data_IF_549907437120
#
_entry.id   IF_549907437120
#
_cell.length_a   1.000
_cell.length_b   1.000
_cell.length_c   1.000
_cell.angle_alpha   90.00
_cell.angle_beta   90.00
_cell.angle_gamma   90.00
#
_symmetry.space_group_name_H-M   'P 1'
#
loop_
_entity.id
_entity.type
_entity.pdbx_description
1 polymer ?
#
# COMPACT_ATOMS: atom_id res chain seq x y z
N UNK A 1 -11.27 63.26 21.87
CA UNK A 1 -11.62 62.12 22.10
C UNK A 1 -10.36 60.86 21.80
N UNK A 2 -10.62 60.09 22.85
CA UNK A 2 -9.28 59.32 23.07
C UNK A 2 -9.24 58.11 21.52
N UNK A 3 -8.32 57.95 20.83
CA UNK A 3 -8.24 57.22 20.00
C UNK A 3 -8.23 55.62 20.29
N UNK A 4 -9.09 54.88 19.61
CA UNK A 4 -9.42 53.30 20.27
C UNK A 4 -8.03 53.08 19.92
N UNK A 5 -7.60 51.80 20.22
CA UNK A 5 -6.05 51.09 20.41
C UNK A 5 -6.39 50.39 18.96
N UNK A 6 -4.97 49.94 18.49
CA UNK A 6 -5.17 49.58 17.29
C UNK A 6 -5.52 48.14 17.11
N UNK A 7 -6.33 47.93 16.80
CA UNK A 7 -6.92 46.31 16.88
C UNK A 7 -6.01 45.55 16.23
N UNK A 8 -4.95 44.82 16.99
CA UNK A 8 -4.11 44.13 16.59
C UNK A 8 -3.09 43.96 15.60
N UNK A 9 -1.84 44.26 16.34
CA UNK A 9 -0.73 44.25 16.20
C UNK A 9 -0.16 42.56 16.05
N UNK A 10 -0.68 41.86 15.32
CA UNK A 10 -0.13 40.69 14.21
C UNK A 10 0.88 40.17 14.43
N UNK A 11 2.16 40.27 15.10
CA UNK A 11 3.66 39.75 14.70
C UNK A 11 2.99 38.25 14.86
N UNK A 12 3.52 37.90 13.71
CA UNK A 12 3.64 36.28 13.87
C UNK A 12 4.84 36.17 14.54
N UNK A 13 4.72 35.53 15.76
CA UNK A 13 5.76 34.68 16.39
C UNK A 13 6.41 33.32 15.68
N UNK A 14 7.50 32.91 15.55
CA UNK A 14 7.58 32.12 15.27
C UNK A 14 7.54 30.88 15.84
N UNK A 15 7.71 31.32 17.46
CA UNK A 15 7.02 30.12 18.57
C UNK A 15 5.70 29.83 18.46
N UNK A 16 4.52 30.56 17.87
CA UNK A 16 3.40 30.21 17.44
C UNK A 16 2.90 29.69 16.17
N UNK A 17 4.24 29.53 15.10
CA UNK A 17 4.12 28.61 13.86
C UNK A 17 4.40 27.42 14.36
N UNK A 18 5.46 27.28 15.14
CA UNK A 18 5.70 25.99 15.53
C UNK A 18 4.54 25.25 16.45
N UNK A 19 4.10 25.70 17.21
CA UNK A 19 2.87 25.68 17.92
C UNK A 19 1.75 25.27 17.45
N UNK A 20 1.63 25.92 16.08
CA UNK A 20 0.26 25.70 14.89
C UNK A 20 1.04 24.43 14.53
N UNK A 21 2.04 24.08 13.85
CA UNK A 21 2.75 23.29 13.00
C UNK A 21 2.34 21.62 14.08
N UNK A 22 2.46 21.94 15.02
CA UNK A 22 2.54 20.70 16.37
C UNK A 22 1.38 19.86 16.58
N UNK A 23 0.27 21.12 16.64
CA UNK A 23 -0.61 20.67 16.67
C UNK A 23 -1.55 20.19 15.70
N UNK A 24 -1.09 20.42 14.73
CA UNK A 24 -2.18 20.38 13.20
C UNK A 24 -1.38 18.67 12.80
N UNK A 25 0.06 17.96 13.28
CA UNK A 25 0.46 17.18 12.84
C UNK A 25 -0.01 15.96 14.71
N UNK A 26 -0.10 16.66 15.59
CA UNK A 26 -0.79 15.80 16.31
C UNK A 26 -2.25 15.76 16.53
N UNK A 27 -2.95 16.69 16.08
CA UNK A 27 -4.68 16.07 15.10
C UNK A 27 -4.67 15.40 14.34
N UNK A 28 -3.83 15.64 13.52
CA UNK A 28 -3.65 14.25 12.26
C UNK A 28 -3.32 13.04 12.73
N UNK A 29 -2.46 12.70 14.04
CA UNK A 29 -2.77 11.41 14.12
C UNK A 29 -3.84 10.40 14.79
N UNK A 30 -5.01 11.15 15.63
CA UNK A 30 -6.09 11.30 16.36
C UNK A 30 -7.22 11.76 14.72
N UNK A 31 -7.19 11.72 13.80
CA UNK A 31 -8.06 12.40 12.78
C UNK A 31 -8.50 11.47 12.34
N UNK A 32 -7.04 10.90 11.98
CA UNK A 32 -7.09 9.17 11.21
C UNK A 32 -7.90 8.20 11.44
N UNK A 33 -8.31 8.21 12.48
CA UNK A 33 -9.34 7.29 13.33
C UNK A 33 -10.52 7.40 12.98
N UNK A 34 -11.32 8.61 12.38
CA UNK A 34 -12.51 8.54 12.16
C UNK A 34 -12.15 8.97 10.73
N UNK A 35 -11.32 7.87 9.74
CA UNK A 35 -11.63 7.97 8.58
C UNK A 35 -12.71 7.32 7.69
N UNK A 36 -13.62 6.66 8.70
CA UNK A 36 -14.80 6.04 8.15
C UNK A 36 -15.98 7.29 7.80
N UNK A 37 -15.96 8.69 8.58
CA UNK A 37 -16.76 9.42 8.04
C UNK A 37 -16.30 10.25 7.00
N UNK A 38 -15.19 10.65 6.38
CA UNK A 38 -14.71 11.41 5.40
C UNK A 38 -13.39 11.20 4.96
N UNK A 39 -13.04 11.29 3.72
CA UNK A 39 -12.00 10.49 3.26
C UNK A 39 -10.71 11.19 3.26
N UNK A 40 -10.59 12.84 3.29
CA UNK A 40 -9.51 13.87 4.21
C UNK A 40 -9.38 13.19 5.41
N UNK A 41 -9.71 12.81 6.29
CA UNK A 41 -9.56 12.05 7.38
C UNK A 41 -9.01 10.89 7.24
N UNK A 42 -9.27 9.59 6.47
CA UNK A 42 -8.52 8.58 5.86
C UNK A 42 -7.08 9.11 5.53
N UNK A 43 -7.05 9.87 4.82
CA UNK A 43 -5.59 10.32 4.49
C UNK A 43 -5.13 10.46 5.30
N UNK A 44 -5.40 11.25 6.76
CA UNK A 44 -4.34 11.49 7.88
C UNK A 44 -4.08 9.99 8.34
N UNK A 45 -4.66 8.73 8.42
CA UNK A 45 -4.44 7.79 8.71
C UNK A 45 -3.18 7.52 8.25
N UNK A 46 -2.59 7.17 6.97
CA UNK A 46 -1.55 6.90 6.04
C UNK A 46 -0.20 7.58 6.86
N UNK A 47 -0.21 8.37 7.80
CA UNK A 47 1.24 9.43 8.40
C UNK A 47 1.37 8.96 9.76
N UNK A 48 1.50 7.88 10.16
CA UNK A 48 1.71 7.55 11.30
C UNK A 48 3.22 7.45 11.77
N UNK A 49 3.93 7.33 10.99
CA UNK A 49 5.51 7.53 11.35
C UNK A 49 5.58 8.86 11.37
N UNK A 50 5.66 10.01 10.25
CA UNK A 50 5.38 11.44 10.78
C UNK A 50 4.83 11.94 11.95
N UNK A 51 3.46 11.36 12.30
CA UNK A 51 2.58 11.69 13.22
C UNK A 51 3.64 10.97 14.75
N UNK A 52 4.36 9.85 14.95
CA UNK A 52 5.42 9.99 15.78
C UNK A 52 6.12 10.72 15.54
N UNK A 53 7.03 11.04 14.65
CA UNK A 53 8.77 12.23 14.41
C UNK A 53 7.67 13.45 15.58
N UNK A 54 6.32 13.92 14.69
CA UNK A 54 5.67 15.39 15.60
C UNK A 54 5.65 15.17 16.95
N UNK A 55 4.94 14.11 17.50
CA UNK A 55 4.84 14.08 18.28
C UNK A 55 6.20 13.82 19.75
N UNK A 56 7.10 13.18 19.32
CA UNK A 56 8.45 13.13 19.83
C UNK A 56 8.95 14.87 19.62
N UNK A 57 8.80 15.81 18.67
CA UNK A 57 9.17 17.03 18.71
C UNK A 57 8.04 17.95 20.04
N UNK A 58 6.86 17.24 19.20
CA UNK A 58 5.70 18.35 20.77
C UNK A 58 6.28 18.13 21.92
N UNK A 59 6.74 16.86 22.15
CA UNK A 59 7.29 16.27 23.89
C UNK A 59 8.21 17.12 24.03
N UNK A 60 9.22 17.48 23.35
CA UNK A 60 10.48 18.29 23.35
C UNK A 60 10.24 19.48 23.74
N UNK A 61 9.33 20.41 22.50
CA UNK A 61 9.03 21.50 22.66
C UNK A 61 8.25 21.95 23.66
N UNK A 62 7.45 20.93 24.15
CA UNK A 62 6.14 21.25 25.08
C UNK A 62 7.16 21.28 26.20
N UNK A 63 8.16 20.41 26.95
CA UNK A 63 8.74 20.24 28.04
C UNK A 63 9.88 21.45 28.26
N UNK A 64 10.62 21.52 27.06
CA UNK A 64 11.06 23.07 27.16
C UNK A 64 10.45 24.53 27.77
N UNK A 65 9.20 24.25 26.83
CA UNK A 65 7.89 25.41 27.49
C UNK A 65 7.46 24.75 28.76
N UNK A 66 7.52 24.10 29.77
CA UNK A 66 7.01 23.77 30.73
C UNK A 66 5.25 23.49 30.43
N UNK A 67 4.86 23.01 29.36
CA UNK A 67 3.24 23.01 28.93
C UNK A 67 2.50 21.69 29.22
N UNK A 68 2.53 21.31 30.18
CA UNK A 68 1.97 19.85 31.12
C UNK A 68 1.13 19.56 29.91
N UNK A 69 -0.33 20.28 29.75
CA UNK A 69 -1.44 19.84 28.68
C UNK A 69 -0.76 19.31 27.39
N UNK A 70 0.30 19.92 26.97
CA UNK A 70 0.85 19.44 25.06
C UNK A 70 1.33 18.40 25.45
N UNK A 71 2.28 18.16 26.81
CA UNK A 71 3.05 17.27 26.78
C UNK A 71 2.53 15.90 26.82
N UNK A 72 1.15 16.22 27.77
CA UNK A 72 0.29 15.01 28.22
C UNK A 72 -0.23 14.75 26.54
N UNK A 73 -0.96 15.31 25.58
CA UNK A 73 -1.31 15.15 23.96
C UNK A 73 -0.63 14.34 23.63
N UNK A 74 1.04 14.95 23.38
CA UNK A 74 2.02 14.51 22.82
C UNK A 74 2.24 12.98 23.23
N UNK A 75 2.56 13.02 24.98
CA UNK A 75 2.30 10.92 24.95
C UNK A 75 1.52 10.32 24.42
N UNK A 76 0.12 10.42 24.95
CA UNK A 76 -1.05 10.07 24.17
C UNK A 76 -1.00 9.66 22.70
N UNK A 77 -0.45 10.81 21.87
CA UNK A 77 -0.32 10.40 20.40
C UNK A 77 0.94 9.38 19.92
N UNK A 78 1.73 9.78 21.08
CA UNK A 78 3.16 8.69 20.93
C UNK A 78 2.78 7.05 21.28
N UNK A 79 1.80 6.66 22.32
CA UNK A 79 1.40 5.76 22.85
C UNK A 79 0.08 5.06 21.84
N UNK A 80 -0.35 5.64 20.97
CA UNK A 80 -1.53 5.84 19.87
C UNK A 80 -0.89 5.23 18.52
N UNK A 81 0.31 6.05 18.50
CA UNK A 81 0.86 5.65 16.83
C UNK A 81 1.72 4.86 17.44
N UNK A 82 2.59 3.96 18.39
CA UNK A 82 3.17 3.43 18.84
C UNK A 82 2.37 2.02 18.37
N UNK A 83 1.34 1.84 19.30
CA UNK A 83 0.28 0.60 19.08
C UNK A 83 -0.16 0.43 17.90
N UNK A 84 -0.60 1.31 17.01
CA UNK A 84 -0.58 1.25 15.29
C UNK A 84 0.23 0.86 14.68
N UNK A 85 1.69 1.11 15.38
CA UNK A 85 3.03 0.68 14.24
C UNK A 85 2.88 -0.85 14.60
N UNK A 86 3.01 -1.08 16.27
CA UNK A 86 3.43 -2.00 16.90
C UNK A 86 2.49 -3.39 16.57
N UNK A 87 0.97 -2.85 16.15
CA UNK A 87 0.26 -4.11 15.86
C UNK A 87 -1.04 -3.24 14.28
N UNK A 88 0.02 -3.56 13.55
CA UNK A 88 -0.77 -2.92 11.99
C UNK A 88 -2.23 -4.07 11.36
N UNK A 89 -3.17 -3.86 11.37
CA UNK A 89 -3.96 -4.55 10.98
C UNK A 89 -3.80 -6.08 9.71
N UNK A 90 -3.70 -7.04 10.57
CA UNK A 90 -3.47 -8.24 9.88
C UNK A 90 -1.95 -8.79 9.81
N UNK A 91 -0.70 -8.62 10.73
CA UNK A 91 0.17 -8.89 10.42
C UNK A 91 0.11 -10.76 10.65
N UNK A 92 0.99 -11.60 9.32
CA UNK A 92 1.27 -12.75 9.53
C UNK A 92 2.62 -12.90 10.56
N UNK A 93 2.83 -14.07 11.26
CA UNK A 93 3.80 -14.13 11.89
C UNK A 93 4.51 -15.09 10.39
N UNK A 94 6.17 -14.67 10.45
CA UNK A 94 7.02 -15.54 9.52
C UNK A 94 6.18 -17.10 9.36
N UNK A 95 6.91 -17.73 8.84
CA UNK A 95 6.38 -19.42 9.45
C UNK A 95 7.80 -19.85 9.20
N UNK A 96 7.65 -20.52 9.91
CA UNK A 96 8.58 -21.47 9.83
C UNK A 96 9.69 -22.23 9.12
N UNK A 97 10.73 -22.20 8.45
CA UNK A 97 11.32 -22.80 7.35
C UNK A 97 11.37 -24.39 7.56
N UNK A 98 10.35 -24.64 7.50
CA UNK A 98 10.01 -26.48 6.34
C UNK A 98 10.66 -26.57 5.04
N UNK A 99 11.09 -27.75 4.96
CA UNK A 99 11.35 -28.24 3.44
C UNK A 99 9.52 -28.20 3.01
N UNK A 100 9.61 -27.46 1.75
CA UNK A 100 8.47 -27.10 0.82
C UNK A 100 8.94 -26.35 -0.20
N UNK A 101 7.63 -26.30 -1.22
CA UNK A 101 7.34 -24.91 -2.03
C UNK A 101 7.38 -23.84 -1.62
N UNK A 102 8.87 -23.25 -2.33
CA UNK A 102 8.85 -21.75 -1.74
C UNK A 102 8.57 -20.83 -3.33
N UNK A 103 8.00 -20.01 -3.68
CA UNK A 103 8.22 -19.06 -4.59
C UNK A 103 8.32 -17.66 -4.56
N UNK A 104 9.30 -17.05 -4.83
CA UNK A 104 9.56 -15.70 -4.66
C UNK A 104 8.95 -14.43 -5.53
N UNK A 105 8.21 -13.67 -5.41
CA UNK A 105 7.50 -12.84 -5.73
C UNK A 105 8.15 -11.76 -5.70
N UNK A 106 8.20 -10.47 -7.15
CA UNK A 106 8.35 -9.07 -6.73
C UNK A 106 6.85 -8.56 -7.34
N UNK A 107 6.24 -7.56 -6.39
CA UNK A 107 5.66 -6.91 -7.28
C UNK A 107 6.29 -5.26 -7.20
N UNK A 108 5.87 -4.85 -7.85
CA UNK A 108 6.24 -3.33 -8.15
C UNK A 108 5.52 -2.09 -9.11
N UNK A 109 5.09 -1.07 -8.70
CA UNK A 109 4.80 -0.10 -9.31
C UNK A 109 5.71 0.84 -10.30
N UNK A 110 5.77 0.74 -11.54
CA UNK A 110 6.71 1.27 -12.20
C UNK A 110 7.10 2.57 -12.73
N UNK A 111 5.86 3.05 -12.78
CA UNK A 111 5.66 4.56 -12.79
C UNK A 111 5.65 4.76 -14.30
N UNK A 112 4.53 4.81 -15.10
CA UNK A 112 4.45 5.29 -16.52
C UNK A 112 5.52 6.25 -17.23
N UNK A 113 6.01 7.44 -15.95
CA UNK A 113 6.39 8.46 -16.66
C UNK A 113 8.08 7.94 -16.15
N UNK A 114 8.10 6.80 -15.57
CA UNK A 114 9.99 6.89 -15.47
C UNK A 114 10.93 6.22 -16.75
N UNK A 115 11.65 6.62 -16.80
CA UNK A 115 12.78 6.80 -17.87
C UNK A 115 13.87 5.13 -17.80
N UNK A 116 13.99 5.11 -16.60
CA UNK A 116 14.85 3.93 -15.99
C UNK A 116 14.23 2.50 -16.50
N UNK A 117 13.94 2.20 -17.45
CA UNK A 117 13.37 0.91 -18.26
C UNK A 117 14.92 0.05 -18.09
N UNK A 118 15.91 0.40 -19.26
CA UNK A 118 17.58 -0.34 -18.59
C UNK A 118 17.45 -1.22 -17.40
N UNK A 119 17.81 -0.15 -16.15
CA UNK A 119 18.00 -0.52 -14.96
C UNK A 119 16.99 -1.31 -14.18
N UNK A 120 15.27 -1.25 -14.16
CA UNK A 120 14.54 -2.05 -13.79
C UNK A 120 14.59 -3.60 -14.40
N UNK A 121 14.55 -3.51 -16.15
CA UNK A 121 15.00 -4.50 -16.29
C UNK A 121 15.96 -5.48 -15.91
N UNK A 122 17.36 -4.66 -16.25
CA UNK A 122 18.37 -5.63 -15.37
C UNK A 122 18.22 -5.97 -13.99
N UNK A 123 17.35 -5.14 -12.78
CA UNK A 123 17.15 -5.74 -12.01
C UNK A 123 16.36 -6.86 -11.25
N UNK A 124 15.60 -6.90 -12.17
CA UNK A 124 14.33 -7.66 -12.15
C UNK A 124 14.75 -9.28 -12.91
N UNK A 125 15.85 -9.57 -13.16
CA UNK A 125 16.74 -9.94 -14.18
C UNK A 125 17.26 -10.48 -13.17
N UNK A 126 18.10 -9.62 -12.25
CA UNK A 126 19.14 -10.26 -11.31
C UNK A 126 18.68 -11.03 -10.06
N UNK A 127 17.01 -10.19 -9.74
CA UNK A 127 15.89 -10.31 -8.12
C UNK A 127 15.62 -12.00 -8.15
N UNK A 128 15.60 -12.65 -9.24
CA UNK A 128 15.42 -14.32 -9.88
C UNK A 128 14.54 -14.38 -8.78
N UNK A 129 13.28 -13.57 -9.34
CA UNK A 129 11.85 -14.16 -8.93
C UNK A 129 10.87 -15.02 -9.87
N UNK A 130 10.19 -15.60 -9.27
CA UNK A 130 9.18 -16.73 -9.81
C UNK A 130 8.54 -16.01 -10.46
N UNK A 131 7.91 -15.30 -10.22
CA UNK A 131 6.55 -14.51 -10.42
C UNK A 131 6.94 -12.61 -10.29
N UNK A 132 6.51 -12.31 -11.41
CA UNK A 132 6.71 -10.87 -11.52
C UNK A 132 5.94 -10.09 -11.41
N UNK A 133 5.12 -9.25 -10.66
CA UNK A 133 3.91 -8.65 -10.97
C UNK A 133 4.13 -6.66 -11.27
N UNK A 134 3.86 -6.51 -12.10
CA UNK A 134 4.48 -4.63 -12.61
C UNK A 134 2.81 -4.04 -12.85
N UNK A 135 2.68 -2.60 -12.27
CA UNK A 135 1.38 -2.24 -12.32
C UNK A 135 2.28 -0.55 -13.09
N UNK A 136 1.63 0.31 -13.65
CA UNK A 136 1.58 1.48 -14.09
C UNK A 136 2.26 1.07 -16.03
N UNK A 137 2.14 -0.03 -16.52
CA UNK A 137 2.83 -0.55 -17.42
C UNK A 137 2.19 0.02 -18.86
N UNK A 138 2.91 0.88 -19.75
CA UNK A 138 2.25 1.37 -21.07
C UNK A 138 2.54 0.23 -22.06
N UNK A 139 2.57 0.59 -23.29
CA UNK A 139 3.02 0.36 -24.96
C UNK A 139 5.00 0.39 -24.34
N UNK A 140 5.74 1.40 -23.58
CA UNK A 140 6.92 1.72 -24.02
C UNK A 140 7.63 0.62 -22.21
N UNK A 141 6.85 0.73 -21.80
CA UNK A 141 6.97 -0.66 -20.75
C UNK A 141 7.03 -1.41 -20.62
N UNK A 142 5.58 -2.17 -21.82
CA UNK A 142 5.93 -3.93 -22.37
C UNK A 142 6.97 -4.05 -23.17
N UNK A 143 7.33 -2.92 -24.57
CA UNK A 143 8.22 -3.00 -25.27
C UNK A 143 9.80 -3.27 -24.43
N UNK A 144 10.27 -2.10 -23.72
CA UNK A 144 11.41 -2.80 -22.63
C UNK A 144 11.53 -3.62 -21.92
N UNK A 145 10.56 -4.26 -21.65
CA UNK A 145 10.38 -5.83 -20.94
C UNK A 145 10.45 -7.26 -21.47
N UNK A 146 10.04 -6.93 -22.89
CA UNK A 146 10.15 -8.26 -23.76
C UNK A 146 11.04 -9.14 -23.52
N UNK A 147 12.47 -9.17 -23.29
CA UNK A 147 12.99 -9.87 -22.84
C UNK A 147 12.84 -10.83 -21.68
N UNK A 148 12.11 -10.35 -20.87
CA UNK A 148 11.61 -11.18 -19.80
C UNK A 148 10.42 -12.48 -19.80
N UNK A 149 10.05 -12.06 -21.24
CA UNK A 149 8.88 -13.31 -21.60
C UNK A 149 10.24 -14.68 -22.01
N UNK A 150 11.86 -14.26 -22.16
CA UNK A 150 12.84 -15.44 -22.41
C UNK A 150 12.90 -16.55 -20.66
N UNK A 151 12.76 -16.08 -20.12
CA UNK A 151 12.82 -16.43 -19.00
C UNK A 151 11.55 -16.89 -17.94
N UNK A 152 10.42 -16.23 -18.15
CA UNK A 152 9.02 -16.26 -17.78
C UNK A 152 8.18 -15.87 -18.81
N UNK A 153 7.88 -17.29 -19.52
CA UNK A 153 7.16 -17.81 -20.76
C UNK A 153 5.71 -17.31 -20.50
N UNK A 154 4.96 -17.71 -19.05
CA UNK A 154 3.78 -17.51 -19.06
C UNK A 154 3.64 -15.77 -18.57
N UNK A 155 2.30 -15.36 -19.17
CA UNK A 155 2.82 -14.31 -19.06
C UNK A 155 0.80 -13.43 -19.45
N UNK A 156 0.47 -12.33 -18.75
CA UNK A 156 -0.53 -11.63 -19.32
C UNK A 156 0.26 -10.06 -19.66
N UNK A 157 -0.10 -9.67 -20.06
CA UNK A 157 0.29 -7.46 -20.17
C UNK A 157 -1.18 -7.42 -20.83
N UNK A 158 -1.29 -6.06 -20.13
CA UNK A 158 -2.47 -5.14 -20.67
C UNK A 158 -1.99 -3.30 -20.56
N UNK A 159 -1.15 -3.39 -21.25
CA UNK A 159 -0.76 -2.19 -21.63
C UNK A 159 -1.81 -1.10 -21.07
N UNK A 160 -1.49 0.34 -20.96
CA UNK A 160 -2.64 1.24 -20.61
C UNK A 160 -1.55 2.44 -20.55
N UNK A 161 -2.26 3.52 -21.11
CA UNK A 161 -1.51 4.93 -21.00
C UNK A 161 -2.21 5.56 -19.90
N UNK A 162 -2.91 5.21 -19.18
CA UNK A 162 -3.46 5.91 -17.75
C UNK A 162 -3.23 5.47 -16.48
N UNK A 163 -2.07 5.11 -16.51
CA UNK A 163 -1.27 4.60 -15.28
C UNK A 163 -1.96 3.57 -14.41
N UNK A 164 -3.09 2.80 -15.04
CA UNK A 164 -3.64 1.60 -15.21
C UNK A 164 -3.01 0.05 -15.44
N UNK A 165 -2.06 0.09 -16.69
CA UNK A 165 -1.82 -1.06 -17.33
C UNK A 165 -1.30 -1.96 -16.01
N UNK A 166 -1.53 -2.97 -16.78
CA UNK A 166 -0.71 -4.14 -15.49
C UNK A 166 0.08 -5.40 -16.23
N UNK A 167 1.04 -5.71 -15.52
CA UNK A 167 1.79 -7.16 -16.78
C UNK A 167 1.75 -8.13 -15.10
N UNK A 168 1.94 -9.26 -15.74
CA UNK A 168 2.09 -10.62 -14.75
C UNK A 168 3.12 -11.15 -15.48
N UNK A 169 3.99 -11.82 -15.22
CA UNK A 169 5.08 -12.41 -15.71
C UNK A 169 5.32 -13.68 -14.71
N UNK A 170 5.44 -15.07 -14.94
CA UNK A 170 5.45 -16.50 -14.06
C UNK A 170 6.95 -17.01 -15.27
N UNK A 171 7.66 -18.03 -14.19
CA UNK A 171 8.29 -18.85 -14.76
C UNK A 171 7.40 -20.27 -14.47
N UNK A 172 7.14 -20.36 -13.14
CA UNK A 172 5.49 -21.29 -12.78
C UNK A 172 4.67 -21.29 -14.20
N UNK A 173 3.69 -22.98 -14.56
CA UNK A 173 2.92 -23.01 -15.41
C UNK A 173 1.97 -22.05 -14.90
N UNK A 174 0.80 -22.12 -15.80
CA UNK A 174 -0.27 -21.31 -15.34
C UNK A 174 -1.52 -22.38 -15.78
N UNK A 175 -2.37 -22.44 -14.97
CA UNK A 175 -3.39 -23.15 -15.49
C UNK A 175 -4.17 -22.03 -16.20
N UNK A 176 -4.62 -21.07 -15.51
CA UNK A 176 -5.11 -20.00 -16.27
C UNK A 176 -4.85 -18.62 -15.96
N UNK A 177 -5.20 -17.58 -16.83
CA UNK A 177 -4.87 -16.61 -16.22
C UNK A 177 -5.54 -15.61 -16.91
N UNK A 178 -5.91 -14.19 -16.34
CA UNK A 178 -7.13 -13.69 -17.04
C UNK A 178 -7.39 -12.08 -16.13
N UNK A 179 -8.15 -11.58 -17.02
CA UNK A 179 -8.23 -10.02 -16.49
C UNK A 179 -9.73 -10.33 -15.77
N UNK A 180 -9.46 -10.02 -14.18
CA UNK A 180 -10.66 -9.76 -13.35
C UNK A 180 -11.04 -8.16 -13.53
N UNK A 181 -11.92 -7.85 -14.10
CA UNK A 181 -12.60 -6.82 -14.63
C UNK A 181 -13.61 -6.09 -13.55
N UNK A 182 -13.11 -4.46 -13.16
CA UNK A 182 -12.95 -3.90 -11.98
C UNK A 182 -14.87 -3.97 -12.04
N UNK A 183 -15.37 -3.41 -13.25
CA UNK A 183 -16.58 -3.69 -13.49
C UNK A 183 -17.68 -5.03 -13.16
N UNK A 184 -16.78 -5.81 -13.43
CA UNK A 184 -17.55 -7.44 -12.91
C UNK A 184 -17.63 -7.82 -11.37
N UNK A 185 -17.11 -7.08 -10.94
CA UNK A 185 -16.46 -7.07 -9.58
C UNK A 185 -17.81 -6.88 -8.64
N UNK A 186 -18.44 -8.19 -7.92
CA UNK A 186 -19.61 -7.72 -6.93
C UNK A 186 -19.72 -6.53 -6.07
N UNK A 187 -20.06 -5.91 -6.23
CA UNK A 187 -20.75 -4.55 -5.67
C UNK A 187 -22.00 -3.88 -6.54
N UNK A 188 -23.26 -3.62 -6.04
CA UNK A 188 -24.21 -3.55 -6.69
C UNK A 188 -24.71 -1.77 -6.68
N UNK A 189 -24.65 -1.34 -5.94
CA UNK A 189 -24.73 0.04 -6.05
C UNK A 189 -24.01 1.30 -5.38
N UNK A 190 -23.35 1.49 -6.01
CA UNK A 190 -22.78 2.41 -5.94
C UNK A 190 -21.77 3.64 -6.41
N UNK A 191 -21.59 4.64 -6.18
CA UNK A 191 -21.12 5.44 -6.32
C UNK A 191 -19.49 5.57 -6.52
N UNK A 192 -18.99 5.81 -8.53
CA UNK A 192 -17.48 5.23 -8.18
C UNK A 192 -17.37 3.70 -8.63
N UNK A 193 -18.16 2.99 -9.36
CA UNK A 193 -18.00 1.59 -9.52
C UNK A 193 -17.37 1.96 -11.17
N UNK A 194 -17.28 3.19 -11.61
CA UNK A 194 -17.13 3.17 -12.93
C UNK A 194 -15.33 3.41 -12.74
N UNK A 195 -14.71 3.89 -11.74
CA UNK A 195 -13.28 3.73 -10.57
C UNK A 195 -12.92 2.87 -10.84
N UNK A 196 -13.50 1.56 -10.63
CA UNK A 196 -13.00 0.13 -10.26
C UNK A 196 -12.01 -0.08 -11.79
N UNK A 197 -10.92 -0.52 -10.84
CA UNK A 197 -9.94 -1.10 -12.13
C UNK A 197 -9.68 -2.24 -12.13
N UNK A 198 -8.83 -2.69 -13.61
CA UNK A 198 -9.19 -4.51 -13.79
C UNK A 198 -7.80 -4.68 -12.97
N UNK A 199 -8.18 -6.16 -12.45
CA UNK A 199 -7.00 -6.72 -11.68
C UNK A 199 -6.83 -7.89 -12.83
N UNK A 200 -5.06 -8.44 -12.55
CA UNK A 200 -5.21 -9.89 -12.93
C UNK A 200 -5.45 -10.63 -11.77
N UNK A 201 -6.35 -11.87 -12.12
CA UNK A 201 -5.70 -12.96 -11.51
C UNK A 201 -5.05 -14.22 -12.15
N UNK A 202 -4.52 -15.15 -11.56
CA UNK A 202 -4.23 -16.15 -12.48
C UNK A 202 -3.99 -17.32 -11.49
N UNK A 203 -4.48 -18.15 -11.96
CA UNK A 203 -4.26 -19.74 -11.08
C UNK A 203 -3.40 -20.72 -11.48
N UNK A 204 -2.36 -21.13 -10.22
CA UNK A 204 -1.09 -21.90 -10.48
C UNK A 204 -1.09 -23.09 -9.82
N UNK A 205 -0.35 -24.21 -9.81
CA UNK A 205 -0.79 -25.36 -9.30
C UNK A 205 1.09 -25.73 -8.80
N UNK A 206 1.58 -25.32 -7.65
CA UNK A 206 2.96 -25.33 -6.86
C UNK A 206 3.07 -27.03 -6.09
N UNK A 207 3.85 -27.71 -6.59
CA UNK A 207 4.01 -28.71 -5.23
C UNK A 207 2.74 -29.85 -5.56
N UNK A 208 1.88 -29.97 -6.60
CA UNK A 208 0.80 -30.39 -6.21
C UNK A 208 -0.36 -29.63 -5.52
N UNK A 209 -0.21 -28.49 -5.51
CA UNK A 209 -1.12 -27.37 -4.39
C UNK A 209 -1.30 -26.70 -5.32
N UNK A 210 -2.99 -26.12 -5.80
CA UNK A 210 -3.20 -24.76 -6.25
C UNK A 210 -3.80 -23.69 -5.31
N UNK A 211 -3.56 -22.75 -5.79
CA UNK A 211 -3.26 -21.71 -5.76
C UNK A 211 -3.75 -20.53 -6.44
N UNK A 212 -4.41 -19.22 -6.32
CA UNK A 212 -4.74 -18.11 -6.90
C UNK A 212 -3.59 -16.68 -6.46
N UNK A 213 -3.31 -15.91 -7.55
CA UNK A 213 -2.51 -14.85 -7.65
C UNK A 213 -3.51 -13.85 -7.83
N UNK A 214 -3.69 -12.58 -7.22
CA UNK A 214 -4.27 -11.53 -7.70
C UNK A 214 -3.72 -10.03 -7.73
N UNK A 215 -2.92 -9.91 -8.78
CA UNK A 215 -2.49 -8.70 -8.98
C UNK A 215 -3.33 -7.40 -9.49
N UNK A 216 -3.43 -6.50 -8.91
CA UNK A 216 -4.31 -5.47 -8.22
C UNK A 216 -3.63 -3.58 -7.77
N UNK A 217 -4.59 -2.86 -8.75
CA UNK A 217 -3.51 -1.41 -8.45
C UNK A 217 -5.20 -0.24 -8.55
N UNK A 218 -5.81 -0.42 -7.68
CA UNK A 218 -7.10 0.43 -7.15
C UNK A 218 -6.41 2.26 -7.60
N UNK A 219 -7.71 2.83 -7.54
CA UNK A 219 -7.43 4.52 -7.90
C UNK A 219 -7.07 4.92 -6.46
N UNK A 220 -6.07 6.04 -6.65
CA UNK A 220 -5.55 6.74 -5.76
C UNK A 220 -6.69 7.45 -4.82
N UNK A 221 -6.65 7.67 -3.78
CA UNK A 221 -7.89 8.28 -3.43
C UNK A 221 -7.38 9.74 -3.10
N UNK A 222 -7.41 10.63 -4.24
CA UNK A 222 -7.30 11.55 -5.26
C UNK A 222 -8.86 12.86 -5.03
N UNK A 223 -9.68 12.36 -4.17
CA UNK A 223 -10.75 13.18 -3.89
C UNK A 223 -11.65 12.17 -3.29
N UNK A 224 -13.21 12.06 -3.14
CA UNK A 224 -14.06 11.61 -2.14
C UNK A 224 -14.85 10.18 -3.03
N UNK A 225 -14.59 10.50 -4.45
CA UNK A 225 -15.31 9.69 -5.63
C UNK A 225 -14.52 8.86 -5.98
N UNK A 226 -12.78 9.09 -5.75
CA UNK A 226 -11.98 8.07 -5.84
C UNK A 226 -11.33 7.37 -4.59
N UNK A 227 -11.80 7.79 -3.86
CA UNK A 227 -11.43 7.25 -2.31
C UNK A 227 -12.59 6.26 -2.27
N UNK A 228 -14.03 6.76 -2.56
CA UNK A 228 -15.01 6.07 -2.81
C UNK A 228 -15.01 4.61 -3.63
N UNK A 229 -14.15 4.75 -4.72
CA UNK A 229 -13.70 3.64 -5.80
C UNK A 229 -12.66 3.02 -5.48
N UNK A 230 -12.14 3.05 -4.52
CA UNK A 230 -10.82 2.46 -3.79
C UNK A 230 -11.15 1.30 -3.38
N UNK A 231 -11.98 1.92 -2.31
CA UNK A 231 -12.83 1.59 -0.93
C UNK A 231 -13.34 0.35 -1.35
N UNK A 232 -14.24 0.55 -2.74
CA UNK A 232 -15.35 -0.18 -2.91
C UNK A 232 -14.39 -1.17 -4.04
N UNK A 233 -14.10 -1.32 -4.67
CA UNK A 233 -12.90 -2.24 -5.14
C UNK A 233 -12.18 -2.89 -4.50
N UNK A 234 -11.50 -2.74 -3.53
CA UNK A 234 -10.63 -3.28 -2.28
C UNK A 234 -11.81 -4.48 -1.32
N UNK A 235 -12.64 -2.99 -0.92
CA UNK A 235 -14.25 -4.53 -0.64
C UNK A 235 -15.12 -5.43 -1.64
N UNK A 236 -15.15 -4.95 -3.11
CA UNK A 236 -15.07 -6.38 -4.00
C UNK A 236 -14.39 -7.34 -4.60
N UNK A 237 -13.29 -6.95 -4.25
CA UNK A 237 -11.82 -8.14 -4.01
C UNK A 237 -12.05 -9.08 -2.56
N UNK A 238 -12.03 -8.13 -1.67
CA UNK A 238 -12.07 -9.29 -0.32
C UNK A 238 -13.34 -10.14 -0.65
N UNK A 239 -14.60 -9.90 -1.08
CA UNK A 239 -15.66 -10.72 -1.43
C UNK A 239 -15.55 -11.63 -2.67
N UNK A 240 -14.68 -11.55 -2.92
CA UNK A 240 -14.14 -12.55 -4.20
C UNK A 240 -13.17 -13.36 -3.64
N UNK A 241 -12.43 -13.16 -2.93
CA UNK A 241 -11.52 -13.91 -2.28
C UNK A 241 -11.54 -14.64 -1.60
N UNK A 242 -13.51 -14.14 -0.50
CA UNK A 242 -13.75 -14.90 0.63
C UNK A 242 -14.44 -16.07 -0.14
N UNK A 243 -14.72 -16.23 -1.69
CA UNK A 243 -15.62 -16.93 -2.10
C UNK A 243 -14.43 -18.05 -3.05
N UNK A 244 -12.91 -17.86 -3.04
CA UNK A 244 -12.05 -18.46 -3.89
C UNK A 244 -12.19 -19.87 -3.26
N UNK A 245 -11.99 -20.92 -4.12
CA UNK A 245 -11.98 -22.38 -3.53
C UNK A 245 -10.19 -22.46 -3.43
N UNK A 246 -9.85 -21.88 -3.57
CA UNK A 246 -8.34 -21.76 -3.55
C UNK A 246 -7.51 -20.94 -2.69
N UNK A 247 -6.91 -20.91 -1.58
CA UNK A 247 -5.68 -19.75 -1.23
C UNK A 247 -5.28 -18.80 -2.06
N UNK A 248 -5.96 -17.62 -1.58
CA UNK A 248 -5.34 -16.87 -2.55
C UNK A 248 -4.18 -15.99 -2.04
N UNK A 249 -3.21 -15.15 -3.20
CA UNK A 249 -2.43 -14.30 -2.72
C UNK A 249 -2.82 -13.06 -3.61
N UNK A 250 -2.74 -11.69 -2.52
CA UNK A 250 -2.99 -10.98 -3.51
C UNK A 250 -1.39 -9.79 -3.32
N UNK A 251 -1.57 -8.91 -4.14
CA UNK A 251 0.13 -8.46 -4.65
C UNK A 251 -0.68 -6.83 -5.16
N UNK A 252 -0.19 -6.10 -4.90
CA UNK A 252 -0.34 -4.32 -5.25
C UNK A 252 0.26 -3.32 -4.95
N UNK A 253 -0.17 -2.27 -5.22
CA UNK A 253 -0.01 -0.61 -4.84
C UNK A 253 -1.70 -1.20 -4.50
N UNK A 254 -2.21 -0.18 -3.47
CA UNK A 254 -3.75 -0.41 -2.80
C UNK A 254 -3.87 0.83 -2.76
N UNK A 255 -3.15 1.50 -2.57
CA UNK A 255 -3.10 3.21 -2.42
C UNK A 255 -3.74 3.30 -1.46
N UNK A 256 -3.84 2.46 -0.11
CA UNK A 256 -4.19 2.21 1.19
C UNK A 256 -2.73 2.07 1.83
N UNK A 257 -2.55 3.05 2.86
CA UNK A 257 -1.68 2.42 4.16
C UNK A 257 -2.33 1.57 5.01
N UNK A 258 -1.73 0.15 6.01
CA UNK A 258 -2.03 -0.53 6.69
C UNK A 258 -3.23 -0.24 8.33
N UNK A 259 -3.24 1.13 8.31
CA UNK A 259 -4.23 1.95 9.35
C UNK A 259 -5.98 2.54 8.26
N UNK A 260 -5.64 2.57 6.73
CA UNK A 260 -6.45 3.28 6.17
C UNK A 260 -7.55 2.56 6.21
N UNK A 261 -8.99 2.99 6.09
CA UNK A 261 -10.39 2.83 5.37
C UNK A 261 -10.10 1.50 4.25
N UNK A 262 -9.79 1.87 3.27
CA UNK A 262 -9.19 1.14 2.10
C UNK A 262 -8.88 -0.15 2.52
N UNK A 263 -7.52 -0.52 3.43
CA UNK A 263 -7.28 -1.73 4.09
C UNK A 263 -7.68 -2.44 4.13
N UNK A 264 -8.39 -1.74 5.50
CA UNK A 264 -10.03 -2.31 6.24
C UNK A 264 -10.47 -2.89 5.71
N UNK A 265 -10.89 -2.73 4.17
CA UNK A 265 -11.94 -2.91 3.06
C UNK A 265 -11.90 -4.83 2.76
N UNK A 266 -10.43 -4.53 2.51
CA UNK A 266 -10.12 -5.77 1.65
C UNK A 266 -9.65 -6.95 2.91
N UNK A 267 -9.08 -6.28 4.09
CA UNK A 267 -9.06 -7.52 4.99
C UNK A 267 -10.91 -7.97 5.41
N UNK A 268 -11.64 -7.08 5.33
CA UNK A 268 -13.05 -7.72 5.69
C UNK A 268 -13.86 -8.80 5.22
N UNK A 269 -14.18 -9.79 6.01
CA UNK A 269 -14.58 -10.91 5.77
C UNK A 269 -13.80 -12.16 4.98
N UNK A 270 -13.02 -11.79 5.13
CA UNK A 270 -11.44 -12.55 4.48
C UNK A 270 -10.82 -13.00 5.94
N UNK A 271 -9.56 -14.13 5.42
CA UNK A 271 -8.64 -14.79 6.48
C UNK A 271 -7.27 -14.06 5.92
N UNK A 272 -7.39 -13.03 5.09
CA UNK A 272 -6.01 -12.59 4.26
C UNK A 272 -5.15 -12.12 5.71
N UNK A 273 -3.75 -12.30 5.33
CA UNK A 273 -2.66 -12.00 6.37
C UNK A 273 -1.46 -11.35 5.43
N UNK A 274 -1.47 -10.10 6.00
CA UNK A 274 -0.25 -9.14 5.36
C UNK A 274 1.06 -9.67 6.00
N UNK A 275 2.10 -9.44 4.39
CA UNK A 275 3.38 -9.74 5.07
C UNK A 275 3.92 -9.22 5.83
N UNK A 276 5.41 -9.73 6.36
CA UNK A 276 5.71 -9.14 7.63
C UNK A 276 6.56 -7.57 7.46
N UNK A 277 6.65 -6.82 7.94
CA UNK A 277 7.02 -5.37 7.82
C UNK A 277 5.88 -4.74 6.75
N UNK A 278 4.59 -4.81 7.00
CA UNK A 278 3.72 -4.27 6.33
C UNK A 278 4.00 -2.52 5.76
N UNK A 279 4.52 -2.44 7.23
CA UNK A 279 4.48 -0.84 7.85
C UNK A 279 5.07 0.09 7.24
N UNK A 280 6.33 -0.82 6.13
CA UNK A 280 7.69 -0.23 5.76
C UNK A 280 7.25 0.69 4.57
N UNK A 281 7.49 2.37 4.38
CA UNK A 281 6.76 2.93 3.49
C UNK A 281 7.56 2.00 2.07
N UNK A 282 6.87 2.13 0.96
CA UNK A 282 6.92 1.42 -0.41
C UNK A 282 6.97 2.97 -1.03
N UNK A 283 6.26 3.60 -1.15
CA UNK A 283 5.87 4.82 -1.78
C UNK A 283 6.63 6.67 -1.54
N UNK A 284 7.58 7.05 -2.10
CA UNK A 284 8.45 8.36 -1.71
C UNK A 284 9.04 8.26 -1.01
N UNK A 285 9.74 7.12 -0.67
CA UNK A 285 10.29 6.33 0.47
C UNK A 285 11.61 7.47 0.48
N UNK A 286 12.20 8.25 1.37
CA UNK A 286 13.50 8.90 1.88
C UNK A 286 12.96 10.10 2.11
N UNK A 287 11.50 10.62 1.45
CA UNK A 287 11.07 12.37 1.91
C UNK A 287 10.09 11.83 3.48
N UNK A 288 9.36 12.85 3.57
CA UNK A 288 8.75 13.11 4.43
C UNK A 288 7.04 12.62 4.23
N UNK A 289 7.19 12.13 3.35
CA UNK A 289 5.70 11.75 2.83
C UNK A 289 5.46 10.49 2.46
N UNK A 290 6.86 9.41 2.76
CA UNK A 290 6.92 7.87 2.92
C UNK A 290 5.89 7.47 3.94
N UNK A 291 5.43 6.49 2.29
CA UNK A 291 3.93 6.13 2.99
C UNK A 291 3.96 4.41 2.39
N UNK A 292 3.46 3.49 3.40
CA UNK A 292 3.28 2.30 2.65
C UNK A 292 1.98 1.78 2.44
N UNK A 293 1.92 2.09 0.93
CA UNK A 293 0.90 1.46 0.01
C UNK A 293 0.80 0.57 -0.59
N UNK A 294 2.23 -0.03 -0.82
CA UNK A 294 1.89 -1.24 -1.44
C UNK A 294 2.13 -2.16 -0.90
N UNK A 295 1.28 -3.48 -0.96
CA UNK A 295 0.99 -4.63 0.02
C UNK A 295 1.13 -6.06 -0.66
N UNK A 296 1.63 -7.01 0.06
CA UNK A 296 1.46 -8.62 -0.39
C UNK A 296 0.76 -9.13 1.03
N UNK A 297 -0.43 -9.48 0.18
CA UNK A 297 -2.19 -10.87 1.41
C UNK A 297 -1.81 -11.74 1.14
N UNK A 298 -1.52 -12.61 2.07
CA UNK A 298 -2.06 -14.26 1.38
C UNK A 298 -2.97 -14.91 2.58
N UNK A 299 -3.94 -15.49 1.84
CA UNK A 299 -4.99 -16.61 3.17
C UNK A 299 -4.22 -17.44 3.04
N UNK A 300 -4.42 -18.09 4.61
CA UNK A 300 -4.03 -19.21 4.96
C UNK A 300 -4.69 -20.66 3.97
N UNK A 301 -3.80 -21.40 3.49
CA UNK A 301 -2.36 -21.77 4.22
C UNK A 301 -1.07 -21.15 3.20
N UNK A 302 -1.26 -20.50 2.87
CA UNK A 302 -0.24 -19.23 2.28
C UNK A 302 0.98 -18.70 3.66
N UNK A 303 1.74 -19.09 3.61
CA UNK A 303 2.92 -17.99 4.47
C UNK A 303 3.98 -17.16 3.91
N UNK A 304 4.09 -16.38 4.62
CA UNK A 304 5.15 -15.63 3.96
C UNK A 304 6.46 -16.10 4.71
N UNK A 305 7.88 -16.16 4.13
CA UNK A 305 8.67 -16.30 4.68
C UNK A 305 9.72 -15.15 4.83
N UNK A 306 9.70 -14.09 4.37
CA UNK A 306 10.11 -12.88 4.24
C UNK A 306 9.75 -11.90 3.46
N UNK A 307 9.99 -10.30 3.74
CA UNK A 307 9.53 -9.67 2.63
C UNK A 307 10.78 -8.37 3.23
N UNK A 308 11.31 -8.05 1.84
CA UNK A 308 12.25 -7.04 1.33
C UNK A 308 11.84 -5.75 0.58
N UNK A 309 12.00 -4.50 0.94
CA UNK A 309 11.81 -3.37 -0.09
C UNK A 309 13.16 -2.82 -0.80
N UNK A 310 12.76 -3.00 -2.26
CA UNK A 310 14.28 -3.09 -3.22
C UNK A 310 14.50 -1.41 -3.13
N UNK A 311 15.90 -1.46 -4.31
CA UNK A 311 16.61 -0.25 -4.33
C UNK A 311 15.40 1.18 -5.23
N UNK A 312 16.01 2.07 -5.30
CA UNK A 312 15.52 3.27 -6.17
C UNK A 312 16.25 2.71 -7.60
N UNK A 313 14.54 2.60 -8.49
CA UNK A 313 14.56 2.39 -9.36
C UNK A 313 13.96 3.59 -10.68
N UNK A 314 13.85 4.73 -9.91
CA UNK A 314 13.60 5.93 -10.66
C UNK A 314 11.71 6.24 -10.61
N UNK A 315 11.61 5.24 -10.09
CA UNK A 315 9.86 5.06 -9.56
C UNK A 315 9.83 5.94 -8.63
N UNK A 316 8.56 6.73 -8.31
CA UNK A 316 8.34 6.80 -6.55
C UNK A 316 7.95 5.49 -5.64
N UNK A 317 7.66 4.77 -6.35
CA UNK A 317 7.58 3.42 -5.76
C UNK A 317 8.70 2.53 -5.31
N UNK A 318 9.05 1.50 -4.71
CA UNK A 318 10.38 0.76 -4.36
C UNK A 318 9.57 -0.99 -4.51
N UNK A 319 10.12 -1.48 -5.36
CA UNK A 319 9.62 -2.45 -5.59
C UNK A 319 9.80 -3.95 -3.97
N UNK A 320 8.56 -4.59 -4.15
CA UNK A 320 8.63 -5.49 -3.11
C UNK A 320 9.26 -6.86 -3.73
N UNK A 321 9.84 -7.17 -2.62
CA UNK A 321 10.29 -8.83 -3.20
C UNK A 321 10.22 -9.60 -1.80
N UNK A 322 9.24 -10.55 -2.19
CA UNK A 322 8.54 -11.50 -0.74
C UNK A 322 8.86 -13.23 -1.15
N UNK A 323 8.68 -13.83 -0.23
CA UNK A 323 8.48 -15.18 -0.37
C UNK A 323 7.70 -15.77 -0.01
N UNK A 324 6.40 -16.81 -0.54
CA UNK A 324 5.63 -17.47 -0.16
C UNK A 324 5.73 -18.83 -0.03
N UNK A 325 5.48 -19.80 0.75
CA UNK A 325 4.98 -21.19 0.90
C UNK A 325 3.93 -21.40 1.64
N UNK A 326 3.67 -22.87 1.23
CA UNK A 326 2.51 -23.50 1.70
C UNK A 326 2.77 -24.46 2.80
N UNK A 327 1.87 -24.09 4.24
CA UNK A 327 1.87 -24.91 5.32
C UNK A 327 1.35 -25.94 5.56
#
# INVERSE_FOLDING_TARGET
MPESPPFVSRRVRWSGLVDAGLFMGLAGSWLGLLGDWHWILDLCSHFRWQGTVVALAALAWAGWRKRRGVMGVAVLTLLLNGWLLAFPAGPGKPGSLQPGFHVRVISFNVLTSNQHHAAVLNWLQQADADIIFLMEVDRVWEKALESLLTTHPHHLIQPRSDNFGLAFYSRLPLENVGILKGADLPEPDARGAELCQDSIEARLTTGGREWIFIGTHPVPPMGGEYAAGRDRQLLALSRHIAKAGAPVLVAGDLNASPWSVGFRRIMDGTTLRAAPGAWKPTWRVGSLFAIPIDHALGTPPLVFTDRTIGPDLGSDHRPQVFGIRYE
#
